data_IF_961595357059
#
_entry.id   IF_961595357059
#
_cell.length_a   1.000
_cell.length_b   1.000
_cell.length_c   1.000
_cell.angle_alpha   90.00
_cell.angle_beta   90.00
_cell.angle_gamma   90.00
#
_symmetry.space_group_name_H-M   'P 1'
#
loop_
_entity.id
_entity.type
_entity.pdbx_description
1 polymer ?
#
# COMPACT_ATOMS: atom_id res chain seq x y z
N UNK A 1 31.77 73.94 -21.47
CA UNK A 1 30.26 72.80 -20.42
C UNK A 1 29.39 72.21 -21.16
N UNK A 2 29.47 71.12 -21.90
CA UNK A 2 28.88 70.58 -22.73
C UNK A 2 29.03 69.11 -23.38
N UNK A 3 29.60 68.76 -22.88
CA UNK A 3 29.97 67.15 -23.43
C UNK A 3 29.77 65.62 -22.60
N UNK A 4 28.84 66.33 -21.11
CA UNK A 4 29.05 65.33 -20.58
C UNK A 4 27.38 64.48 -20.51
N UNK A 5 26.34 64.86 -21.21
CA UNK A 5 24.90 64.22 -21.28
C UNK A 5 24.46 63.24 -22.11
N UNK A 6 25.21 63.21 -22.82
CA UNK A 6 25.14 62.05 -24.46
C UNK A 6 25.18 60.83 -24.40
N UNK A 7 26.10 60.55 -23.35
CA UNK A 7 26.64 59.22 -22.89
C UNK A 7 26.07 58.31 -22.30
N UNK A 8 24.98 59.20 -21.43
CA UNK A 8 24.51 58.25 -20.11
C UNK A 8 23.06 57.21 -20.58
N UNK A 9 22.25 57.79 -21.52
CA UNK A 9 20.77 57.49 -21.53
C UNK A 9 20.61 56.00 -22.33
N UNK A 10 21.87 55.78 -23.59
CA UNK A 10 21.91 54.34 -23.63
C UNK A 10 21.78 53.39 -23.01
N UNK A 11 22.45 52.89 -22.09
CA UNK A 11 23.35 51.97 -21.34
C UNK A 11 22.38 52.07 -20.29
N UNK A 12 21.52 52.82 -19.61
CA UNK A 12 20.16 52.26 -18.93
C UNK A 12 19.13 51.85 -19.63
N UNK A 13 18.55 51.94 -21.02
CA UNK A 13 17.66 51.74 -21.46
C UNK A 13 18.39 50.69 -22.38
N UNK A 14 19.28 49.65 -22.34
CA UNK A 14 19.90 48.78 -22.56
C UNK A 14 19.83 47.68 -21.66
N UNK A 15 19.83 48.07 -20.43
CA UNK A 15 19.73 47.05 -19.10
C UNK A 15 18.28 47.02 -19.08
N UNK A 16 17.42 47.43 -19.57
CA UNK A 16 16.02 47.35 -19.03
C UNK A 16 15.03 46.58 -19.91
N UNK A 17 15.66 45.94 -21.00
CA UNK A 17 15.40 45.14 -22.24
C UNK A 17 15.76 43.36 -21.89
N UNK A 18 17.01 43.39 -20.92
CA UNK A 18 17.45 42.27 -20.67
C UNK A 18 16.49 41.30 -19.49
N UNK A 19 15.72 41.77 -19.38
CA UNK A 19 14.97 41.01 -18.07
C UNK A 19 13.08 40.97 -18.50
N UNK A 20 12.94 40.08 -19.18
CA UNK A 20 12.07 39.22 -18.79
C UNK A 20 12.11 37.80 -20.03
N UNK A 21 12.97 36.79 -19.73
CA UNK A 21 13.00 36.09 -20.37
C UNK A 21 13.09 34.81 -19.89
N UNK A 22 13.20 34.79 -18.17
CA UNK A 22 13.13 33.77 -17.41
C UNK A 22 11.86 33.43 -16.37
N UNK A 23 10.60 33.62 -16.67
CA UNK A 23 9.64 33.42 -16.08
C UNK A 23 8.28 32.63 -17.08
N UNK A 24 8.79 32.38 -18.17
CA UNK A 24 7.85 31.42 -18.87
C UNK A 24 8.69 30.30 -19.52
N UNK A 25 8.97 29.64 -18.19
CA UNK A 25 8.85 28.17 -18.24
C UNK A 25 8.29 27.25 -17.12
N UNK A 26 7.49 27.76 -16.56
CA UNK A 26 6.44 26.53 -16.24
C UNK A 26 5.73 25.43 -17.64
N UNK A 27 6.83 24.69 -17.98
CA UNK A 27 6.20 23.60 -18.59
C UNK A 27 5.01 22.83 -18.40
N UNK A 28 3.75 23.34 -18.87
CA UNK A 28 2.79 22.65 -18.96
C UNK A 28 2.83 20.81 -19.05
N UNK A 29 3.60 20.70 -17.96
CA UNK A 29 4.02 19.14 -17.85
C UNK A 29 2.47 18.49 -17.17
N UNK A 30 1.86 17.86 -18.81
CA UNK A 30 0.80 17.19 -17.91
C UNK A 30 0.99 16.45 -16.94
N UNK A 31 0.24 16.33 -16.15
CA UNK A 31 0.74 16.09 -14.49
C UNK A 31 0.57 14.26 -14.65
N UNK A 32 1.24 13.94 -14.07
CA UNK A 32 1.26 12.44 -14.07
C UNK A 32 0.24 11.91 -13.34
N UNK A 33 -0.93 10.83 -13.87
CA UNK A 33 -2.53 10.14 -13.38
C UNK A 33 -1.43 9.61 -12.77
N UNK A 34 -1.90 9.10 -11.73
CA UNK A 34 -1.73 8.14 -10.79
C UNK A 34 -2.85 7.45 -10.43
N UNK A 35 -2.90 5.80 -10.60
CA UNK A 35 -4.09 5.07 -10.29
C UNK A 35 -3.75 4.36 -8.65
N UNK A 36 -4.89 4.78 -7.73
CA UNK A 36 -4.53 4.49 -5.97
C UNK A 36 -5.47 3.81 -5.81
N UNK A 37 -5.06 2.18 -5.37
CA UNK A 37 -6.37 1.39 -4.98
C UNK A 37 -5.73 1.38 -3.10
N UNK A 38 -6.36 1.88 -2.42
CA UNK A 38 -5.99 1.83 -0.90
C UNK A 38 -6.00 0.99 -0.39
N UNK A 39 -5.84 0.41 1.41
CA UNK A 39 -6.07 -0.38 1.84
C UNK A 39 -7.39 -0.70 2.50
N UNK A 40 -8.29 0.68 2.49
CA UNK A 40 -9.58 0.71 2.90
C UNK A 40 -10.02 2.18 2.99
N UNK A 41 -11.09 2.73 3.64
CA UNK A 41 -11.69 3.93 3.25
C UNK A 41 -11.16 5.17 4.37
N UNK A 42 -10.47 4.08 5.75
CA UNK A 42 -9.62 5.15 6.36
C UNK A 42 -9.12 6.59 6.02
N UNK A 43 -8.79 7.56 6.59
CA UNK A 43 -8.30 8.60 6.40
C UNK A 43 -7.47 8.53 5.89
N UNK A 44 -6.29 8.36 6.76
CA UNK A 44 -4.92 7.46 6.97
C UNK A 44 -4.45 6.71 5.42
N UNK A 45 -5.41 5.71 5.42
CA UNK A 45 -5.34 4.69 4.25
C UNK A 45 -5.36 5.75 2.98
N UNK A 46 -6.54 6.36 2.71
CA UNK A 46 -6.87 6.59 1.58
C UNK A 46 -6.60 8.46 1.12
N UNK A 47 -8.13 9.12 2.05
CA UNK A 47 -7.74 10.67 1.94
C UNK A 47 -6.19 11.03 2.15
N UNK A 48 -5.63 10.92 2.42
CA UNK A 48 -4.43 11.60 3.43
C UNK A 48 -3.62 11.43 2.19
N UNK A 49 -3.40 10.02 2.22
CA UNK A 49 -2.71 9.50 0.82
C UNK A 49 -2.54 10.54 -0.53
N UNK A 50 -4.03 10.11 -1.02
CA UNK A 50 -4.37 11.09 -2.32
C UNK A 50 -4.08 12.56 -1.68
N UNK A 51 -4.16 12.97 -1.04
CA UNK A 51 -4.12 14.77 -0.93
C UNK A 51 -2.28 15.03 -0.83
N UNK A 52 -1.25 14.22 -0.46
CA UNK A 52 0.05 14.24 -0.41
C UNK A 52 0.31 14.15 -2.05
N UNK A 53 -0.31 13.00 -2.47
CA UNK A 53 0.29 12.87 -3.88
C UNK A 53 -0.51 14.34 -4.49
N UNK A 54 -1.59 14.65 -4.50
CA UNK A 54 -1.88 15.53 -5.33
C UNK A 54 -1.06 17.09 -5.25
N UNK A 55 -0.48 17.15 -3.64
CA UNK A 55 0.14 18.11 -3.50
C UNK A 55 1.46 18.24 -4.32
N UNK A 56 2.04 16.79 -4.14
CA UNK A 56 3.20 16.29 -5.49
C UNK A 56 2.90 16.34 -6.76
N UNK A 57 2.11 17.18 -7.21
CA UNK A 57 1.55 17.61 -8.64
C UNK A 57 0.88 16.34 -8.89
N UNK A 58 0.31 15.49 -8.81
CA UNK A 58 -0.09 14.30 -9.13
C UNK A 58 -1.86 14.22 -9.68
N UNK A 59 -2.25 14.15 -10.54
CA UNK A 59 -3.47 13.79 -10.92
C UNK A 59 -3.78 12.15 -10.55
N UNK A 60 -4.82 12.33 -9.58
CA UNK A 60 -5.40 11.02 -8.49
C UNK A 60 -6.46 9.70 -8.86
N UNK A 61 -6.22 8.97 -9.41
CA UNK A 61 -7.65 7.80 -9.49
C UNK A 61 -7.64 7.13 -8.41
N UNK A 62 -9.08 7.15 -8.15
CA UNK A 62 -9.42 6.47 -6.53
C UNK A 62 -10.57 5.45 -7.43
N UNK A 63 -10.75 4.54 -6.12
CA UNK A 63 -12.22 4.14 -6.53
C UNK A 63 -13.29 4.24 -5.64
N UNK A 64 -14.62 4.29 -6.37
CA UNK A 64 -15.36 4.74 -5.15
C UNK A 64 -15.64 4.13 -3.99
N UNK A 65 -15.96 5.22 -2.85
CA UNK A 65 -15.70 4.77 -1.22
C UNK A 65 -16.81 2.88 -0.89
N UNK A 66 -17.72 3.05 -1.87
CA UNK A 66 -18.20 1.95 -1.63
C UNK A 66 -17.75 0.47 -1.78
N UNK A 67 -16.35 0.78 -2.38
CA UNK A 67 -16.03 -0.60 -3.07
C UNK A 67 -15.17 -0.78 -2.19
N UNK A 68 -14.51 -0.31 -1.20
CA UNK A 68 -13.63 0.10 -0.40
C UNK A 68 -14.00 -0.45 0.94
N UNK A 69 -13.22 -1.62 1.52
CA UNK A 69 -13.57 -1.95 3.54
C UNK A 69 -13.76 -0.79 3.98
N UNK A 70 -14.21 -0.83 5.20
CA UNK A 70 -14.78 0.13 6.24
C UNK A 70 -14.58 -0.71 7.27
N UNK A 71 -14.56 0.13 8.38
CA UNK A 71 -14.69 -0.63 10.24
C UNK A 71 -15.19 -2.14 10.33
N UNK A 72 -16.37 -1.81 9.53
CA UNK A 72 -17.18 -3.01 9.50
C UNK A 72 -18.09 -3.86 8.32
N UNK A 73 -17.29 -3.46 7.33
CA UNK A 73 -17.92 -4.25 5.97
C UNK A 73 -16.30 -4.09 4.89
N UNK A 74 -16.46 -5.27 4.76
CA UNK A 74 -15.03 -6.10 3.74
C UNK A 74 -15.47 -5.16 2.30
N UNK A 75 -14.55 -4.69 1.75
CA UNK A 75 -14.84 -4.62 0.11
C UNK A 75 -14.77 -5.37 -0.94
N UNK A 76 -14.97 -5.28 -1.93
CA UNK A 76 -15.47 -5.83 -2.94
C UNK A 76 -14.66 -6.00 -4.21
N UNK A 77 -13.73 -6.85 -3.91
CA UNK A 77 -12.51 -7.52 -4.79
C UNK A 77 -13.00 -7.26 -6.66
N UNK A 78 -13.68 -7.91 -6.49
CA UNK A 78 -14.66 -7.66 -8.21
C UNK A 78 -15.30 -6.45 -8.23
N UNK A 79 -15.56 -5.52 -8.05
CA UNK A 79 -16.08 -4.17 -8.52
C UNK A 79 -14.83 -3.28 -8.09
N UNK A 80 -13.46 -3.31 -7.34
CA UNK A 80 -12.12 -3.16 -7.27
C UNK A 80 -11.67 -3.29 -8.76
N UNK A 81 -11.53 -4.64 -8.90
CA UNK A 81 -11.05 -4.81 -10.53
C UNK A 81 -11.54 -4.72 -11.46
N UNK A 82 -12.98 -4.92 -11.75
CA UNK A 82 -13.96 -3.98 -12.89
C UNK A 82 -13.26 -2.05 -12.50
N UNK A 83 -13.21 -1.34 -11.82
CA UNK A 83 -12.58 -0.08 -11.82
C UNK A 83 -11.41 0.18 -11.83
N UNK A 84 -9.85 -0.61 -11.57
CA UNK A 84 -9.05 -0.94 -12.31
C UNK A 84 -8.84 -1.00 -13.68
N UNK A 85 -9.51 -2.40 -14.47
CA UNK A 85 -9.83 -1.92 -15.45
C UNK A 85 -9.71 -0.96 -16.45
N UNK A 86 -11.22 -0.49 -15.84
CA UNK A 86 -11.37 1.13 -16.57
C UNK A 86 -10.92 2.24 -16.33
N UNK A 87 -10.03 1.87 -15.32
CA UNK A 87 -8.84 3.17 -15.07
C UNK A 87 -7.40 3.01 -15.33
N UNK A 88 -7.26 1.55 -15.75
CA UNK A 88 -6.07 1.62 -16.21
C UNK A 88 -5.05 2.43 -17.50
N UNK A 89 -6.23 2.52 -18.41
CA UNK A 89 -5.75 2.93 -20.05
C UNK A 89 -5.69 4.59 -19.85
N UNK A 90 -6.15 4.83 -18.23
CA UNK A 90 -5.87 6.75 -18.13
C UNK A 90 -4.92 6.81 -16.83
N UNK A 91 -3.81 5.75 -16.78
CA UNK A 91 -2.95 5.91 -15.78
C UNK A 91 -1.47 5.88 -16.30
N UNK A 92 -0.61 7.24 -15.74
CA UNK A 92 0.82 6.52 -16.03
C UNK A 92 1.32 5.66 -14.82
N UNK A 93 1.25 5.39 -13.78
CA UNK A 93 1.19 4.50 -12.87
C UNK A 93 0.52 4.18 -11.75
N UNK A 94 0.27 2.75 -11.46
CA UNK A 94 -0.66 2.11 -9.78
C UNK A 94 -0.16 1.88 -8.77
N UNK A 95 -0.66 2.40 -7.91
CA UNK A 95 -0.26 2.17 -6.61
C UNK A 95 -1.54 1.25 -5.80
N UNK A 96 -1.39 -0.05 -5.79
CA UNK A 96 -2.47 -1.39 -5.46
C UNK A 96 -2.05 -1.40 -3.85
N UNK A 97 -3.23 -1.61 -2.79
CA UNK A 97 -2.90 -2.65 -2.17
C UNK A 97 -3.33 -4.08 -2.42
N UNK A 98 -2.63 -4.98 -2.05
CA UNK A 98 -3.04 -6.18 -2.53
C UNK A 98 -3.94 -6.67 -1.56
N UNK A 99 -3.96 -6.39 -0.03
CA UNK A 99 -5.09 -6.96 0.61
C UNK A 99 -6.66 -6.48 0.08
N UNK A 100 -6.02 -5.35 -0.56
CA UNK A 100 -7.93 -4.92 -1.04
C UNK A 100 -8.41 -5.36 -2.52
N UNK A 101 -7.32 -6.27 -3.36
CA UNK A 101 -7.84 -6.38 -4.45
C UNK A 101 -7.82 -8.13 -4.34
N UNK A 102 -7.30 -8.58 -3.24
CA UNK A 102 -7.31 -10.02 -3.22
C UNK A 102 -8.58 -10.63 -2.02
N UNK A 103 -8.31 -9.71 -1.13
CA UNK A 103 -9.15 -10.03 0.19
C UNK A 103 -10.50 -9.05 0.23
N UNK A 104 -10.20 -7.66 0.07
CA UNK A 104 -10.97 -6.31 -0.19
C UNK A 104 -11.12 -5.99 1.40
N UNK A 105 -9.69 -5.82 1.75
CA UNK A 105 -9.35 -5.42 2.65
C UNK A 105 -8.45 -5.65 4.12
N UNK A 106 -7.89 -5.16 4.84
CA UNK A 106 -7.01 -5.58 6.08
C UNK A 106 -7.18 -6.41 6.78
N UNK A 107 -8.70 -6.43 7.02
CA UNK A 107 -9.60 -7.31 8.23
C UNK A 107 -10.22 -8.63 7.66
N UNK A 108 -10.52 -8.00 6.40
CA UNK A 108 -10.99 -9.66 5.27
C UNK A 108 -9.49 -10.71 5.07
N UNK A 109 -8.36 -9.53 5.01
CA UNK A 109 -7.23 -10.66 4.83
C UNK A 109 -7.00 -11.64 5.67
N UNK A 110 -6.95 -11.25 6.63
CA UNK A 110 -7.33 -12.24 8.22
C UNK A 110 -8.45 -13.00 8.54
N UNK A 111 -9.91 -12.70 7.96
CA UNK A 111 -11.06 -13.90 8.29
C UNK A 111 -11.76 -14.16 7.27
N UNK A 112 -11.12 -14.04 6.26
CA UNK A 112 -11.57 -14.39 4.58
C UNK A 112 -12.17 -16.01 4.71
N UNK A 113 -12.93 -16.53 4.32
CA UNK A 113 -13.08 -18.24 3.92
C UNK A 113 -13.17 -18.44 2.36
N UNK A 114 -12.51 -17.73 1.21
CA UNK A 114 -11.89 -17.73 0.36
C UNK A 114 -11.55 -19.09 0.14
N UNK A 115 -12.07 -19.67 -0.83
CA UNK A 115 -11.36 -21.23 -1.41
C UNK A 115 -9.61 -19.97 -2.49
N UNK A 116 -8.34 -20.94 -2.20
CA UNK A 116 -7.21 -20.66 -2.63
C UNK A 116 -7.24 -20.43 -4.02
N UNK A 117 -8.14 -21.52 -4.66
CA UNK A 117 -8.29 -21.15 -5.89
C UNK A 117 -8.67 -19.48 -6.18
N UNK A 118 -9.37 -19.33 -5.79
CA UNK A 118 -10.03 -17.66 -5.70
C UNK A 118 -9.35 -16.79 -5.50
N UNK A 119 -8.12 -17.09 -4.55
CA UNK A 119 -7.32 -15.93 -4.36
C UNK A 119 -5.99 -16.02 -5.28
N UNK A 120 -5.80 -17.33 -5.38
CA UNK A 120 -4.67 -17.56 -6.53
C UNK A 120 -5.31 -16.83 -8.35
N UNK A 121 -6.77 -16.82 -8.73
CA UNK A 121 -6.91 -15.86 -9.75
C UNK A 121 -7.45 -14.62 -9.18
N UNK A 122 -7.29 -13.81 -8.42
CA UNK A 122 -7.38 -12.85 -7.81
C UNK A 122 -5.87 -11.85 -7.97
N UNK A 123 -4.97 -12.95 -7.01
CA UNK A 123 -3.46 -12.29 -7.32
C UNK A 123 -2.93 -12.40 -8.65
N UNK A 124 -3.42 -13.06 -9.87
CA UNK A 124 -3.35 -13.19 -11.32
C UNK A 124 -3.98 -11.76 -12.19
N UNK A 125 -4.69 -10.84 -11.58
CA UNK A 125 -5.10 -9.60 -11.73
C UNK A 125 -3.86 -8.74 -12.01
N UNK A 126 -2.74 -8.69 -10.77
CA UNK A 126 -1.82 -7.55 -10.99
C UNK A 126 -1.19 -8.15 -12.23
N UNK A 127 -0.63 -9.25 -12.98
CA UNK A 127 -0.11 -9.90 -14.12
C UNK A 127 -0.72 -9.23 -14.63
N UNK A 128 -2.33 -9.64 -14.90
CA UNK A 128 -2.59 -8.98 -15.83
C UNK A 128 -2.56 -7.55 -16.39
N UNK A 129 -2.89 -6.52 -14.94
CA UNK A 129 -2.71 -5.01 -15.71
C UNK A 129 -1.39 -4.86 -15.83
N UNK A 130 0.04 -5.48 -15.59
CA UNK A 130 1.37 -5.09 -16.16
C UNK A 130 1.64 -5.64 -17.18
N UNK A 131 0.61 -6.75 -17.79
CA UNK A 131 0.75 -7.14 -19.36
C UNK A 131 -0.06 -6.43 -20.27
N UNK A 132 -1.37 -6.05 -19.45
CA UNK A 132 -2.41 -5.72 -20.83
C UNK A 132 -2.52 -3.76 -20.54
N UNK A 133 -1.65 -2.93 -19.63
CA UNK A 133 -1.70 -1.83 -19.67
C UNK A 133 -0.19 -1.51 -19.50
N UNK A 134 0.44 -0.46 -20.49
CA UNK A 134 1.67 0.50 -20.14
C UNK A 134 1.51 1.29 -18.88
N UNK A 135 1.33 0.74 -18.03
CA UNK A 135 1.21 1.29 -16.41
C UNK A 135 2.46 0.94 -15.49
N UNK A 136 3.52 1.40 -15.21
CA UNK A 136 4.03 1.65 -14.17
C UNK A 136 3.24 0.87 -12.87
N UNK A 137 3.42 -0.18 -12.23
CA UNK A 137 2.68 -0.88 -11.35
C UNK A 137 3.81 -1.10 -9.61
N UNK A 138 2.81 -0.50 -8.62
CA UNK A 138 2.95 -0.67 -7.82
C UNK A 138 2.21 -1.61 -6.47
N UNK A 139 2.97 -2.85 -6.17
CA UNK A 139 1.99 -3.45 -5.01
C UNK A 139 2.54 -3.22 -3.82
N UNK A 140 1.97 -3.05 -3.06
CA UNK A 140 2.24 -3.62 -1.68
C UNK A 140 1.15 -4.29 -0.72
N UNK A 141 1.50 -4.65 0.02
CA UNK A 141 0.77 -5.59 1.15
C UNK A 141 1.17 -5.79 2.36
N UNK A 142 0.19 -5.69 3.64
CA UNK A 142 0.28 -5.44 4.93
C UNK A 142 1.01 -7.23 5.14
N UNK A 143 2.34 -6.69 6.06
CA UNK A 143 2.69 -7.95 7.17
C UNK A 143 2.00 -8.09 8.44
N UNK A 144 1.30 -9.10 8.35
CA UNK A 144 0.10 -9.38 9.78
C UNK A 144 1.73 -10.31 11.09
N UNK A 145 1.58 -9.24 11.88
CA UNK A 145 1.99 -9.90 12.81
C UNK A 145 1.29 -10.70 13.64
N UNK A 146 1.86 -11.90 14.41
CA UNK A 146 1.57 -12.95 15.46
C UNK A 146 1.00 -11.71 16.84
N UNK A 147 -0.48 -11.92 17.27
CA UNK A 147 -0.35 -10.96 18.08
C UNK A 147 -0.28 -11.60 19.66
N UNK A 148 0.32 -10.46 20.29
CA UNK A 148 0.80 -11.39 21.70
C UNK A 148 0.21 -11.57 22.88
N UNK A 149 -1.40 -10.70 22.82
CA UNK A 149 -2.42 -11.49 23.03
C UNK A 149 -3.70 -10.95 22.27
N UNK A 150 -4.74 -11.69 22.08
CA UNK A 150 -5.86 -11.71 21.94
C UNK A 150 -7.20 -10.79 22.19
N UNK A 151 -7.61 -9.42 21.52
CA UNK A 151 -8.45 -8.30 22.41
C UNK A 151 -9.47 -7.86 21.37
N UNK A 152 -9.60 -9.02 20.10
CA UNK A 152 -10.16 -8.50 19.05
C UNK A 152 -11.00 -9.71 18.67
N UNK A 153 -12.24 -8.95 17.22
CA UNK A 153 -12.99 -10.72 16.86
C UNK A 153 -12.33 -10.75 15.33
N UNK A 154 -10.86 -10.80 15.53
CA UNK A 154 -10.04 -10.87 13.94
C UNK A 154 -9.34 -11.88 14.32
N UNK A 155 -8.56 -12.08 15.54
CA UNK A 155 -8.17 -13.80 15.52
C UNK A 155 -8.95 -14.90 15.70
N UNK A 156 -8.82 -15.98 14.83
CA UNK A 156 -9.50 -17.24 15.75
C UNK A 156 -9.67 -17.69 17.11
N UNK A 157 -11.37 -18.02 17.09
CA UNK A 157 -11.90 -18.86 18.30
C UNK A 157 -10.72 -18.79 19.63
N UNK A 158 -9.78 -19.97 19.27
CA UNK A 158 -8.75 -20.99 19.83
C UNK A 158 -7.86 -19.69 20.13
N UNK A 159 -7.27 -18.57 19.90
CA UNK A 159 -6.41 -17.71 20.01
C UNK A 159 -6.59 -17.02 21.37
N UNK A 160 -7.91 -16.75 21.85
CA UNK A 160 -8.38 -16.39 23.06
C UNK A 160 -7.65 -17.32 24.27
N UNK A 161 -7.32 -18.58 24.06
CA UNK A 161 -7.10 -19.47 25.34
C UNK A 161 -5.33 -20.03 25.02
N UNK A 162 -4.92 -20.25 23.54
CA UNK A 162 -3.78 -20.62 23.20
C UNK A 162 -2.81 -19.03 22.28
N UNK A 163 -3.30 -17.88 22.32
CA UNK A 163 -2.47 -17.57 21.76
C UNK A 163 -1.16 -16.65 22.28
N UNK A 164 -1.08 -16.66 23.79
CA UNK A 164 0.15 -16.46 23.78
C UNK A 164 1.10 -17.57 23.87
N UNK A 165 0.27 -18.35 23.80
CA UNK A 165 1.72 -20.61 23.51
C UNK A 165 2.02 -20.26 22.01
N UNK A 166 1.20 -19.43 20.95
CA UNK A 166 1.56 -19.47 19.54
C UNK A 166 2.43 -18.41 19.16
N UNK A 167 2.21 -16.97 20.18
CA UNK A 167 3.07 -15.96 20.11
C UNK A 167 4.50 -16.53 20.57
N UNK A 168 5.23 -17.54 21.35
CA UNK A 168 5.55 -17.42 21.88
C UNK A 168 6.62 -18.80 21.18
N UNK A 169 6.07 -19.36 20.83
CA UNK A 169 6.37 -20.32 19.19
C UNK A 169 6.82 -19.51 18.06
N UNK A 170 5.49 -18.78 17.25
CA UNK A 170 6.42 -17.95 16.31
C UNK A 170 7.55 -16.81 16.48
N UNK A 171 7.86 -16.65 17.74
CA UNK A 171 8.86 -15.95 18.10
C UNK A 171 9.91 -16.59 18.39
N UNK A 172 9.89 -18.07 18.36
CA UNK A 172 11.17 -19.08 18.77
C UNK A 172 11.53 -19.27 17.44
N UNK A 173 10.41 -19.68 16.79
CA UNK A 173 11.03 -20.00 15.16
C UNK A 173 11.18 -18.52 14.55
N UNK A 174 11.22 -17.03 14.16
CA UNK A 174 11.90 -16.10 13.84
C UNK A 174 13.00 -16.00 14.49
N UNK A 175 13.60 -16.30 15.55
CA UNK A 175 14.92 -16.36 16.43
C UNK A 175 15.56 -17.62 15.70
N UNK A 176 14.99 -18.96 15.75
CA UNK A 176 15.55 -19.88 15.38
C UNK A 176 16.42 -19.85 13.37
N UNK A 177 15.38 -18.89 13.27
CA UNK A 177 15.93 -18.87 11.30
C UNK A 177 16.70 -17.50 10.99
N UNK A 178 16.37 -16.77 12.36
CA UNK A 178 17.63 -15.34 12.17
C UNK A 178 18.85 -15.92 12.90
N UNK A 179 19.01 -16.75 14.25
CA UNK A 179 20.16 -16.50 14.65
C UNK A 179 20.72 -17.73 15.17
N UNK A 180 19.87 -18.79 14.96
CA UNK A 180 19.56 -20.06 16.18
C UNK A 180 19.20 -20.06 17.80
N UNK A 181 18.72 -21.05 17.95
CA UNK A 181 18.79 -21.05 19.49
C UNK A 181 19.30 -21.25 20.76
N UNK A 182 19.19 -21.34 21.73
CA UNK A 182 19.88 -21.66 23.21
C UNK A 182 19.45 -22.74 23.28
N UNK A 183 20.14 -23.73 23.97
CA UNK A 183 19.28 -24.99 24.18
C UNK A 183 18.34 -25.06 24.93
N UNK A 184 18.50 -24.02 25.78
CA UNK A 184 16.58 -23.71 26.54
C UNK A 184 15.46 -23.02 25.82
N UNK A 185 15.94 -22.49 24.72
CA UNK A 185 14.42 -21.72 24.04
C UNK A 185 14.61 -22.82 23.58
N UNK A 186 15.42 -23.93 22.52
CA UNK A 186 15.00 -25.08 21.68
C UNK A 186 13.87 -26.02 22.39
N UNK A 187 14.57 -26.27 23.71
CA UNK A 187 13.68 -27.36 24.86
C UNK A 187 12.03 -26.84 24.83
N UNK A 188 12.00 -25.12 24.74
CA UNK A 188 11.01 -24.45 25.10
C UNK A 188 10.18 -24.56 23.49
N UNK A 189 10.63 -24.29 22.59
CA UNK A 189 10.11 -24.34 20.96
C UNK A 189 9.08 -25.40 21.04
N UNK A 190 10.16 -26.97 21.16
CA UNK A 190 9.25 -28.18 21.18
C UNK A 190 8.59 -28.49 22.45
N UNK A 191 8.47 -28.06 23.68
CA UNK A 191 7.35 -28.07 24.81
C UNK A 191 5.91 -27.35 24.04
N UNK A 192 6.40 -25.91 23.27
CA UNK A 192 5.39 -25.50 22.93
C UNK A 192 4.32 -26.61 21.70
N UNK A 193 5.33 -27.15 20.69
CA UNK A 193 5.13 -27.85 19.20
C UNK A 193 4.69 -28.73 19.75
N UNK A 194 4.87 -29.18 21.24
CA UNK A 194 3.65 -31.10 21.22
C UNK A 194 2.95 -30.53 22.30
N UNK A 195 2.78 -29.32 22.74
CA UNK A 195 1.47 -28.96 24.20
C UNK A 195 0.50 -28.21 23.26
N UNK A 196 0.93 -27.86 21.91
CA UNK A 196 -0.48 -27.07 21.46
C UNK A 196 -1.13 -27.87 20.81
N UNK A 197 -2.79 -27.62 20.37
CA UNK A 197 -3.50 -28.18 19.60
C UNK A 197 -3.13 -28.39 17.93
N UNK A 198 -2.56 -29.44 17.42
CA UNK A 198 -2.06 -29.43 16.30
C UNK A 198 -2.83 -28.65 15.38
N UNK A 199 -4.58 -29.56 15.02
CA UNK A 199 -4.89 -28.52 14.18
C UNK A 199 -5.20 -26.99 14.05
N UNK A 200 -4.95 -26.58 15.69
CA UNK A 200 -5.04 -24.84 16.29
C UNK A 200 -3.47 -24.41 15.88
N UNK A 201 -2.39 -25.18 16.08
CA UNK A 201 -1.30 -24.64 15.11
C UNK A 201 -0.93 -24.55 13.86
N UNK A 202 -1.78 -25.62 13.05
CA UNK A 202 -1.45 -25.56 11.78
C UNK A 202 -2.59 -24.62 10.98
N UNK A 203 -3.64 -24.67 11.53
CA UNK A 203 -4.41 -22.97 10.89
C UNK A 203 -3.83 -22.10 11.18
N UNK A 204 -2.74 -22.03 12.28
CA UNK A 204 -2.35 -20.52 12.47
C UNK A 204 -1.50 -20.43 11.34
N UNK A 205 -0.39 -21.55 11.22
CA UNK A 205 0.89 -21.57 10.04
C UNK A 205 0.41 -21.33 8.81
N UNK A 206 -0.76 -21.54 8.17
CA UNK A 206 -1.26 -22.04 6.74
C UNK A 206 -1.87 -20.39 6.89
#
# INVERSE_FOLDING_TARGET
>A
MSLFYKTVIPITLLLLTLLPAAITGASDRQRETMLFLPLDNRPVCSSYVVKTMEAAGYKVLVPPVRYLASYNRNGSPDELWKWLLKSAPQADAAVISTDSLIYGGLVASRTHREPQTVLEQRLKRLETLRDQFDVKLYAFSTLMRTPRASFGAVEPPYYAKIGPAIFRYSELCDSDDLIGLSLKDSLTKKALETNLPAADLQDWLE
#
